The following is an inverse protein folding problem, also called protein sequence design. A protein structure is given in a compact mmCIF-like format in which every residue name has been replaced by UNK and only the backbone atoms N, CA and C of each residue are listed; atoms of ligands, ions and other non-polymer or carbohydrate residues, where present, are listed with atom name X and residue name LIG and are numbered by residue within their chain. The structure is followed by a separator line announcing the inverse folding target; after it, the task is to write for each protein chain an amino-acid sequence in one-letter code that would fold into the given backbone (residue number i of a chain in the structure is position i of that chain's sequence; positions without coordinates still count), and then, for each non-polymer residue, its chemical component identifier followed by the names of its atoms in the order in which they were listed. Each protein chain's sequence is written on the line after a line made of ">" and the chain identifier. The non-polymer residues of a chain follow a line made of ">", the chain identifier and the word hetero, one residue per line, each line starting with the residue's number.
data_IF_233920326035
#
_entry.id   IF_233920326035
#
_cell.length_a   1.000
_cell.length_b   1.000
_cell.length_c   1.000
_cell.angle_alpha   90.00
_cell.angle_beta   90.00
_cell.angle_gamma   90.00
#
_symmetry.space_group_name_H-M   'P 1'
#
loop_
_entity.id
_entity.type
_entity.pdbx_description
1 polymer ?
#
# COMPACT_ATOMS: atom_id res chain seq x y z
N UNK A 1 4.27 10.64 1.84
CA UNK A 1 2.57 11.01 1.43
C UNK A 1 2.16 10.20 0.54
N UNK A 2 0.95 8.90 0.75
CA UNK A 2 0.68 8.27 -0.18
C UNK A 2 0.22 8.43 -1.33
N UNK A 3 0.47 7.36 -3.04
CA UNK A 3 0.42 7.62 -4.34
C UNK A 3 -1.29 7.87 -4.50
N UNK A 4 -1.91 8.91 -4.64
CA UNK A 4 -3.20 8.83 -4.83
C UNK A 4 -3.75 8.54 -5.77
N UNK A 5 -3.43 7.52 -6.43
CA UNK A 5 -3.45 7.02 -8.22
C UNK A 5 -4.80 6.60 -7.93
N UNK A 6 -5.47 5.87 -7.07
CA UNK A 6 -6.73 5.32 -7.13
C UNK A 6 -6.92 4.27 -7.91
N UNK A 7 -5.76 3.45 -8.75
CA UNK A 7 -6.06 2.92 -9.27
C UNK A 7 -6.84 1.27 -9.17
N UNK A 8 -7.45 1.32 -8.30
CA UNK A 8 -8.19 -0.02 -8.03
C UNK A 8 -7.41 -1.60 -8.24
N UNK A 9 -6.50 -1.30 -9.01
CA UNK A 9 -6.04 -3.31 -9.00
C UNK A 9 -5.75 -3.93 -8.13
N UNK A 10 -5.34 -3.16 -6.44
CA UNK A 10 -5.56 -4.05 -5.66
C UNK A 10 -6.92 -4.51 -4.90
N UNK A 11 -8.03 -3.88 -5.63
CA UNK A 11 -9.31 -4.47 -5.71
C UNK A 11 -9.89 -3.11 -4.37
N UNK A 12 -9.59 -2.37 -4.02
CA UNK A 12 -10.46 -1.35 -3.60
C UNK A 12 -10.60 0.07 -4.26
N UNK A 13 -11.52 0.49 -4.14
CA UNK A 13 -12.18 1.61 -4.12
C UNK A 13 -10.84 2.75 -4.29
N UNK A 14 -9.98 3.26 -3.17
CA UNK A 14 -9.56 4.04 -2.64
C UNK A 14 -7.98 3.22 -2.38
N UNK A 15 -6.81 3.99 -2.52
CA UNK A 15 -5.69 3.75 -1.57
C UNK A 15 -5.47 4.19 -0.31
N UNK A 16 -6.21 4.85 -0.04
CA UNK A 16 -7.13 5.33 1.78
C UNK A 16 -7.65 3.80 2.26
N UNK A 17 -8.30 3.01 1.56
CA UNK A 17 -9.10 2.41 1.90
C UNK A 17 -8.24 1.19 2.05
N UNK A 18 -7.26 0.84 1.32
CA UNK A 18 -6.28 -0.36 1.26
C UNK A 18 -5.25 0.19 2.24
N UNK A 19 -5.25 1.03 2.67
CA UNK A 19 -4.10 1.47 3.93
C UNK A 19 -5.10 1.30 4.96
N UNK A 20 -6.25 1.27 5.14
CA UNK A 20 -6.54 0.94 6.17
C UNK A 20 -6.74 -0.28 6.53
N UNK A 21 -7.16 -1.32 5.75
CA UNK A 21 -6.72 -2.17 5.58
C UNK A 21 -5.88 -3.18 6.33
N UNK A 22 -4.41 -2.41 5.25
CA UNK A 22 -3.19 -2.55 5.70
C UNK A 22 -2.77 -2.81 7.38
N UNK A 23 -3.39 -1.75 8.35
CA UNK A 23 -3.26 -1.16 9.50
C UNK A 23 -3.77 -2.33 10.50
N UNK A 24 -5.30 -2.59 9.73
CA UNK A 24 -6.16 -3.90 10.46
C UNK A 24 -5.68 -5.37 9.90
N UNK A 25 -4.35 -5.58 9.05
CA UNK A 25 -3.86 -6.79 8.64
C UNK A 25 -4.60 -7.47 8.12
N UNK A 26 -5.91 -7.16 7.09
CA UNK A 26 -6.82 -7.52 6.05
C UNK A 26 -6.75 -7.80 4.93
N UNK A 27 -5.47 -7.11 5.25
CA UNK A 27 -4.33 -6.96 3.85
C UNK A 27 -3.35 -6.46 3.93
N UNK A 28 -2.13 -6.89 2.79
CA UNK A 28 -0.41 -6.99 3.26
C UNK A 28 -0.10 -6.10 1.53
N UNK A 29 0.73 -6.13 2.34
CA UNK A 29 1.69 -4.83 1.21
C UNK A 29 1.38 -5.42 -0.29
N UNK A 30 2.20 -6.61 -0.90
CA UNK A 30 2.10 -7.52 -1.80
C UNK A 30 0.73 -7.44 -2.53
N UNK A 31 -0.25 -7.43 -1.75
CA UNK A 31 -1.58 -7.19 -2.50
C UNK A 31 -1.90 -6.64 -3.15
N UNK A 32 -1.18 -5.20 -3.77
CA UNK A 32 -1.15 -4.05 -4.44
C UNK A 32 0.23 -4.00 -5.42
N UNK A 33 0.00 -4.64 -7.06
CA UNK A 33 1.10 -4.47 -7.62
C UNK A 33 1.65 -3.65 -8.16
N UNK A 34 1.10 -1.99 -8.39
CA UNK A 34 1.71 -0.61 -7.99
C UNK A 34 2.71 -0.63 -7.56
N UNK A 35 2.44 -0.61 -6.15
CA UNK A 35 3.09 -0.92 -5.30
C UNK A 35 4.80 -1.26 -5.34
N UNK A 36 4.34 -2.27 -6.43
CA UNK A 36 5.88 -3.41 -6.80
C UNK A 36 6.78 -2.52 -7.89
N UNK A 37 5.80 -1.56 -8.58
CA UNK A 37 6.69 -0.81 -9.66
C UNK A 37 8.03 -0.16 -9.39
N UNK A 38 9.27 -0.04 -9.93
CA UNK A 38 10.60 0.24 -9.85
C UNK A 38 10.40 1.73 -8.94
N UNK A 39 9.49 2.43 -9.56
CA UNK A 39 8.84 4.01 -9.35
C UNK A 39 8.20 4.36 -8.05
N UNK A 40 8.38 3.20 -7.29
CA UNK A 40 7.76 2.93 -5.76
C UNK A 40 8.34 2.33 -4.95
N UNK A 41 9.48 1.80 -5.07
CA UNK A 41 10.49 1.11 -4.04
C UNK A 41 10.71 1.87 -2.83
N UNK A 42 11.02 3.00 -3.22
CA UNK A 42 11.67 3.31 -1.91
C UNK A 42 10.50 3.62 -1.06
N UNK A 43 9.50 4.08 -1.37
CA UNK A 43 7.95 4.05 -0.76
C UNK A 43 7.41 3.34 -0.25
N UNK A 44 7.25 1.57 -0.97
CA UNK A 44 7.54 0.50 -0.26
C UNK A 44 8.06 -0.08 0.98
N UNK A 45 9.79 0.12 0.84
CA UNK A 45 10.50 0.25 1.70
C UNK A 45 9.94 1.26 3.00
N UNK A 46 9.42 2.51 3.08
CA UNK A 46 9.03 3.35 3.98
C UNK A 46 7.83 2.69 4.57
N UNK A 47 7.03 1.89 3.41
CA UNK A 47 5.45 1.63 4.62
C UNK A 47 6.12 0.46 5.19
N UNK A 48 6.88 -0.31 4.69
CA UNK A 48 7.09 -2.21 5.36
C UNK A 48 8.02 -1.64 6.50
N UNK A 49 8.68 -0.31 6.61
CA UNK A 49 8.82 0.09 7.69
C UNK A 49 8.67 0.72 8.64
N UNK A 50 7.48 1.30 8.40
CA UNK A 50 5.88 1.81 9.33
C UNK A 50 5.36 0.70 9.88
N UNK A 51 5.36 -0.53 8.97
CA UNK A 51 3.95 -1.63 9.46
C UNK A 51 4.91 -2.37 10.17
N UNK A 52 6.36 -2.50 10.09
CA UNK A 52 6.48 -3.00 11.27
C UNK A 52 6.56 -2.34 13.02
N UNK A 53 5.83 -1.35 12.96
CA UNK A 53 5.74 -0.63 14.49
C UNK A 53 4.37 -0.56 14.93
N UNK A 54 3.64 -1.70 13.55
CA UNK A 54 2.25 -1.36 14.28
C UNK A 54 1.89 -2.74 14.72
#
# INVERSE_FOLDING_TARGET
>A
MFTQKNCKKCGEITCIAFASKLLTGVKTLNQCDVLEEEQYKEKLKSLKDLLEFV
#
